data_IF_309747478030
#
_entry.id   IF_309747478030
#
_cell.length_a   1.000
_cell.length_b   1.000
_cell.length_c   1.000
_cell.angle_alpha   90.00
_cell.angle_beta   90.00
_cell.angle_gamma   90.00
#
_symmetry.space_group_name_H-M   'P 1'
#
loop_
_entity.id
_entity.type
_entity.pdbx_description
1 polymer ?
#
# COMPACT_ATOMS: atom_id res chain seq x y z
N UNK A 1 -9.46 -0.74 4.27
CA UNK A 1 -8.57 -0.19 3.24
C UNK A 1 -7.45 0.71 4.30
N UNK A 2 -6.11 0.89 3.83
CA UNK A 2 -5.51 1.84 4.63
C UNK A 2 -5.76 3.50 4.33
N UNK A 3 -6.04 3.30 3.61
CA UNK A 3 -6.31 5.21 3.06
C UNK A 3 -7.08 5.67 3.23
N UNK A 4 -8.61 4.52 3.97
CA UNK A 4 -9.78 4.83 4.67
C UNK A 4 -9.30 5.09 5.98
N UNK A 5 -8.51 4.39 6.74
CA UNK A 5 -8.29 4.40 8.24
C UNK A 5 -7.24 4.79 8.90
N UNK A 6 -5.80 4.47 8.23
CA UNK A 6 -4.69 4.81 8.18
C UNK A 6 -3.91 6.35 9.07
N UNK A 7 -5.15 7.15 8.51
CA UNK A 7 -4.27 8.69 9.41
C UNK A 7 -5.59 9.33 9.59
N UNK A 8 -6.54 8.36 10.10
CA UNK A 8 -7.93 8.95 10.96
C UNK A 8 -7.11 9.32 12.87
N UNK A 9 -7.60 10.49 12.99
CA UNK A 9 -7.44 10.60 14.26
C UNK A 9 -8.52 8.96 15.34
N UNK A 10 -9.73 9.07 14.73
CA UNK A 10 -10.72 8.39 15.56
C UNK A 10 -11.16 7.71 14.13
N UNK A 11 -11.50 6.41 14.90
CA UNK A 11 -12.38 5.43 14.12
C UNK A 11 -13.77 4.73 14.36
N UNK A 12 -14.96 4.66 13.71
CA UNK A 12 -15.86 4.20 15.02
C UNK A 12 -16.31 3.64 13.51
N UNK A 13 -17.00 2.09 13.95
CA UNK A 13 -17.90 1.26 13.14
C UNK A 13 -19.55 1.29 13.48
N UNK A 14 -20.19 1.20 13.09
CA UNK A 14 -21.67 1.59 12.87
C UNK A 14 -21.97 0.00 12.20
N UNK A 15 -22.71 -1.03 13.52
CA UNK A 15 -23.20 -2.21 12.74
C UNK A 15 -24.63 -1.86 12.12
N UNK A 16 -25.28 -3.03 11.54
CA UNK A 16 -26.16 -3.23 11.37
C UNK A 16 -27.55 -3.09 12.37
N UNK A 17 -27.59 -3.33 12.88
CA UNK A 17 -28.23 -3.10 14.35
C UNK A 17 -28.57 -1.67 14.88
N UNK A 18 -27.54 -0.43 14.21
CA UNK A 18 -27.62 0.56 14.31
C UNK A 18 -26.11 0.86 15.94
N UNK A 19 -25.83 0.09 15.97
CA UNK A 19 -25.12 0.47 17.40
C UNK A 19 -23.42 0.89 16.88
N UNK A 20 -23.13 1.98 17.36
CA UNK A 20 -21.87 2.57 17.20
C UNK A 20 -20.53 2.15 17.98
N UNK A 21 -20.14 1.60 17.83
CA UNK A 21 -18.52 1.22 18.10
C UNK A 21 -16.90 2.22 18.27
N UNK A 22 -16.24 2.45 19.13
CA UNK A 22 -14.70 2.82 18.71
C UNK A 22 -14.03 2.05 18.59
N UNK A 23 -13.53 2.02 17.39
CA UNK A 23 -12.67 1.21 16.98
C UNK A 23 -11.30 1.41 17.01
N UNK A 24 -10.08 0.66 17.27
CA UNK A 24 -8.65 0.38 17.48
C UNK A 24 -8.16 0.13 16.47
N UNK A 25 -7.35 0.82 15.80
CA UNK A 25 -6.52 1.01 14.65
C UNK A 25 -5.68 -0.23 15.36
N UNK A 26 -5.56 -1.35 14.60
CA UNK A 26 -4.55 -2.84 15.02
C UNK A 26 -2.78 -2.66 14.26
N UNK A 27 -3.31 -1.91 12.62
CA UNK A 27 -2.13 -1.97 12.32
C UNK A 27 -2.46 -1.86 10.45
N UNK A 28 -1.50 -1.71 9.89
CA UNK A 28 -1.83 -1.80 7.84
C UNK A 28 -0.60 -1.32 7.35
N UNK A 29 -0.76 -1.45 6.22
CA UNK A 29 0.10 -1.53 5.10
C UNK A 29 -0.26 -0.63 4.31
N UNK A 30 0.65 0.58 4.00
CA UNK A 30 0.04 1.24 2.84
C UNK A 30 0.40 1.05 0.99
N UNK A 31 1.69 0.57 0.90
CA UNK A 31 2.14 -0.41 0.03
C UNK A 31 0.91 -1.35 -0.93
N UNK A 32 0.12 -2.25 0.06
CA UNK A 32 -1.03 -3.41 -0.31
C UNK A 32 -2.28 -2.49 0.28
N UNK A 33 -2.46 -1.12 0.81
CA UNK A 33 -3.83 -0.49 0.91
C UNK A 33 -4.50 -1.12 1.93
N UNK A 34 -4.32 -1.93 3.31
CA UNK A 34 -4.40 -2.86 3.95
C UNK A 34 -4.54 -2.28 5.26
N UNK A 35 -5.59 -2.33 6.29
CA UNK A 35 -5.45 -2.00 7.32
C UNK A 35 -6.28 -3.07 8.26
N UNK A 36 -6.04 -3.37 9.33
CA UNK A 36 -7.01 -3.89 10.52
C UNK A 36 -7.32 -3.02 11.58
N UNK A 37 -8.46 -3.03 11.69
CA UNK A 37 -9.53 -2.38 13.01
C UNK A 37 -10.00 -3.32 13.69
N UNK A 38 -9.82 -3.13 15.27
CA UNK A 38 -10.84 -3.85 16.01
C UNK A 38 -11.89 -3.13 16.91
N UNK A 39 -12.78 -3.61 17.53
CA UNK A 39 -14.24 -3.26 18.30
C UNK A 39 -14.20 -3.95 19.35
N UNK A 40 -14.68 -3.62 20.53
CA UNK A 40 -15.04 -4.92 21.66
C UNK A 40 -16.30 -4.81 21.31
N UNK A 41 -16.68 -5.95 20.43
CA UNK A 41 -18.07 -6.34 20.83
C UNK A 41 -18.05 -7.77 20.45
N UNK A 42 -19.16 -8.48 21.27
CA UNK A 42 -18.85 -10.22 21.44
C UNK A 42 -20.05 -10.40 20.16
N UNK A 43 -19.88 -11.90 19.52
CA UNK A 43 -20.86 -12.50 19.16
C UNK A 43 -21.49 -11.56 17.99
N UNK A 44 -20.62 -11.28 17.22
CA UNK A 44 -20.66 -10.85 15.87
C UNK A 44 -20.62 -11.59 14.61
N UNK A 45 -21.37 -11.60 13.63
CA UNK A 45 -21.16 -12.86 12.64
C UNK A 45 -20.08 -12.64 11.49
N UNK A 46 -19.21 -13.81 11.14
CA UNK A 46 -17.66 -13.35 10.57
C UNK A 46 -18.36 -13.93 8.93
N UNK A 47 -17.55 -13.18 8.38
CA UNK A 47 -17.83 -14.10 6.84
C UNK A 47 -16.71 -14.82 6.62
N UNK A 48 -16.72 -15.88 5.72
CA UNK A 48 -15.86 -16.98 5.31
C UNK A 48 -15.03 -16.04 4.39
N UNK A 49 -13.68 -16.58 4.34
CA UNK A 49 -12.76 -16.31 3.30
C UNK A 49 -12.58 -17.28 1.98
N UNK A 50 -12.75 -16.77 0.79
CA UNK A 50 -13.05 -17.51 -0.38
C UNK A 50 -11.75 -17.69 -0.96
N UNK A 51 -11.42 -17.89 -2.07
CA UNK A 51 -10.30 -18.03 -3.00
C UNK A 51 -10.15 -17.08 -3.79
N UNK A 52 -8.94 -16.14 -4.23
CA UNK A 52 -9.43 -15.33 -5.18
C UNK A 52 -8.70 -16.03 -6.44
N UNK A 53 -8.11 -16.87 -6.26
CA UNK A 53 -7.06 -17.54 -7.71
C UNK A 53 -8.24 -18.85 -8.25
N UNK A 54 -9.30 -18.85 -7.62
CA UNK A 54 -9.99 -19.41 -8.41
C UNK A 54 -11.28 -19.08 -9.11
N UNK A 55 -11.63 -17.04 -9.00
CA UNK A 55 -12.08 -16.62 -9.90
C UNK A 55 -11.97 -16.29 -11.53
N UNK A 56 -12.96 -16.55 -11.93
CA UNK A 56 -12.63 -16.61 -13.28
C UNK A 56 -13.63 -15.35 -14.05
N UNK A 57 -13.24 -14.99 -15.63
CA UNK A 57 -13.50 -13.81 -15.74
C UNK A 57 -15.04 -14.14 -16.20
N UNK A 58 -16.04 -12.92 -15.98
CA UNK A 58 -17.45 -13.95 -16.18
C UNK A 58 -18.35 -14.36 -14.73
N UNK A 59 -17.67 -14.61 -13.67
CA UNK A 59 -18.01 -14.63 -12.29
C UNK A 59 -18.89 -13.56 -12.16
N UNK A 60 -19.96 -14.09 -11.37
CA UNK A 60 -20.97 -13.07 -10.78
C UNK A 60 -20.07 -12.80 -9.48
N UNK A 61 -19.87 -11.60 -8.90
CA UNK A 61 -19.52 -10.97 -7.92
C UNK A 61 -20.51 -9.52 -7.63
N UNK A 62 -20.58 -9.29 -6.10
CA UNK A 62 -20.82 -8.72 -5.06
C UNK A 62 -20.33 -7.85 -4.43
N UNK A 63 -20.53 -6.79 -4.48
CA UNK A 63 -19.53 -5.51 -3.61
C UNK A 63 -20.58 -4.83 -2.43
N UNK A 64 -20.44 -4.64 -1.40
CA UNK A 64 -21.16 -4.30 -0.25
C UNK A 64 -20.00 -3.38 0.21
N UNK A 65 -20.65 -1.90 0.76
CA UNK A 65 -20.13 -0.97 1.27
C UNK A 65 -21.38 0.06 1.42
N UNK A 66 -20.76 1.50 2.10
CA UNK A 66 -21.39 2.53 2.61
C UNK A 66 -21.44 4.05 1.16
N UNK A 67 -21.59 3.75 0.24
CA UNK A 67 -21.45 4.87 -0.99
C UNK A 67 -22.39 5.95 -0.18
N UNK A 68 -21.32 7.02 -0.78
CA UNK A 68 -21.49 8.35 -0.30
C UNK A 68 -21.39 8.40 0.94
N UNK A 69 -21.61 7.92 2.57
CA UNK A 69 -21.41 8.31 3.62
C UNK A 69 -22.98 7.75 3.93
N UNK A 70 -23.99 8.07 3.07
CA UNK A 70 -25.21 8.33 3.63
C UNK A 70 -26.16 7.00 3.57
N UNK A 71 -26.10 5.78 1.89
CA UNK A 71 -26.43 4.55 1.49
C UNK A 71 -25.84 3.28 2.25
N UNK A 72 -25.92 3.75 3.67
CA UNK A 72 -25.36 2.09 4.92
C UNK A 72 -26.02 0.53 3.71
N UNK A 73 -25.13 -0.11 4.01
CA UNK A 73 -25.53 -1.51 3.82
C UNK A 73 -25.78 -1.33 2.15
N UNK A 74 -25.50 -0.54 1.13
CA UNK A 74 -25.57 -0.59 -0.08
C UNK A 74 -25.01 -1.67 -0.66
N UNK A 75 -25.74 -2.30 -1.19
CA UNK A 75 -24.93 -3.72 -2.62
C UNK A 75 -24.80 -3.52 -4.05
N UNK A 76 -24.05 -3.50 -4.92
CA UNK A 76 -24.13 -3.56 -6.05
C UNK A 76 -23.16 -5.08 -6.75
N UNK A 77 -24.28 -5.51 -8.24
CA UNK A 77 -23.87 -6.41 -8.66
C UNK A 77 -23.14 -6.30 -9.58
N UNK A 78 -22.18 -7.24 -10.20
CA UNK A 78 -21.76 -7.30 -11.46
C UNK A 78 -20.61 -8.37 -11.60
N UNK A 79 -19.67 -8.63 -12.78
CA UNK A 79 -19.12 -9.81 -13.33
C UNK A 79 -17.39 -9.29 -12.96
N UNK A 80 -16.95 -10.54 -12.58
CA UNK A 80 -15.28 -10.37 -12.60
C UNK A 80 -15.03 -10.26 -14.19
N UNK A 81 -14.47 -9.07 -14.56
CA UNK A 81 -13.97 -8.48 -16.07
C UNK A 81 -12.42 -8.19 -16.08
N UNK A 82 -11.53 -8.82 -15.16
CA UNK A 82 -10.55 -9.26 -14.91
C UNK A 82 -9.96 -9.74 -13.64
N UNK A 83 -9.01 -10.88 -13.70
CA UNK A 83 -8.64 -11.68 -12.35
C UNK A 83 -7.23 -11.23 -11.66
N UNK A 84 -6.89 -10.70 -12.54
CA UNK A 84 -5.14 -10.90 -12.59
C UNK A 84 -4.43 -9.29 -13.46
N UNK A 85 -5.51 -7.88 -12.98
CA UNK A 85 -5.29 -6.76 -13.79
C UNK A 85 -4.06 -6.22 -12.86
N UNK A 86 -3.19 -6.13 -13.62
CA UNK A 86 -2.00 -4.76 -13.15
C UNK A 86 -2.53 -3.55 -13.25
N UNK A 87 -2.08 -2.97 -12.08
CA UNK A 87 -2.76 -1.65 -12.51
C UNK A 87 -1.48 -0.72 -12.19
N UNK A 88 -1.25 0.67 -12.92
CA UNK A 88 0.05 1.18 -11.90
C UNK A 88 -0.92 2.65 -11.17
N UNK A 89 -0.32 2.95 -10.02
CA UNK A 89 -0.71 4.07 -9.33
C UNK A 89 0.51 4.44 -8.85
N UNK A 90 0.83 5.76 -9.14
CA UNK A 90 1.78 6.94 -8.79
C UNK A 90 3.02 5.88 -9.09
N UNK A 91 3.46 4.70 -10.36
CA UNK A 91 4.74 4.41 -10.18
C UNK A 91 4.43 2.85 -9.37
N UNK A 92 3.90 2.51 -8.47
CA UNK A 92 3.05 1.32 -7.87
C UNK A 92 2.43 0.57 -8.72
N UNK A 93 2.91 -0.72 -9.53
CA UNK A 93 1.90 -1.87 -9.77
C UNK A 93 1.19 -2.14 -8.25
N UNK A 94 -0.20 -2.26 -8.81
CA UNK A 94 -1.03 -3.66 -8.10
C UNK A 94 -1.63 -4.24 -8.62
N UNK A 95 -2.24 -5.82 -7.93
CA UNK A 95 -2.46 -6.58 -8.92
C UNK A 95 -3.78 -6.63 -8.35
N UNK A 96 -5.18 -6.56 -9.28
CA UNK A 96 -6.29 -6.63 -8.74
C UNK A 96 -7.26 -7.57 -9.45
N UNK A 97 -8.75 -7.08 -8.97
CA UNK A 97 -9.71 -7.92 -9.43
C UNK A 97 -10.55 -6.91 -10.06
N UNK A 98 -11.07 -6.86 -11.65
CA UNK A 98 -11.73 -5.94 -12.08
C UNK A 98 -12.78 -6.46 -12.11
N UNK A 99 -13.90 -5.09 -11.52
CA UNK A 99 -15.16 -5.87 -11.79
C UNK A 99 -15.95 -4.60 -12.26
N UNK A 100 -17.17 -5.17 -13.03
CA UNK A 100 -18.43 -4.55 -13.55
C UNK A 100 -19.42 -3.62 -12.80
N UNK A 101 -19.15 -4.46 -11.42
CA UNK A 101 -20.03 -3.97 -10.28
C UNK A 101 -19.33 -2.26 -10.42
N UNK A 102 -20.98 -1.69 -9.46
CA UNK A 102 -20.53 -0.19 -9.01
C UNK A 102 -19.71 -0.02 -8.23
N UNK A 103 -18.60 0.84 -8.24
CA UNK A 103 -17.74 0.90 -7.10
C UNK A 103 -17.39 2.73 -7.25
N UNK A 104 -17.98 3.09 -5.82
CA UNK A 104 -17.81 4.35 -5.76
C UNK A 104 -16.95 5.00 -4.29
N UNK A 105 -16.93 6.12 -3.77
CA UNK A 105 -16.34 6.26 -2.56
C UNK A 105 -17.19 5.94 -1.77
N UNK A 106 -16.43 5.64 -0.36
CA UNK A 106 -17.54 4.61 0.68
C UNK A 106 -18.15 2.87 0.03
N UNK A 107 -17.59 2.96 -0.63
CA UNK A 107 -17.10 1.36 -0.80
C UNK A 107 -16.09 0.61 -0.72
N UNK A 108 -14.83 1.43 -0.75
CA UNK A 108 -13.47 1.36 0.03
C UNK A 108 -13.00 0.51 1.77
N UNK A 109 -12.76 -0.99 1.03
CA UNK A 109 -12.57 -1.55 2.45
C UNK A 109 -13.75 -2.44 2.64
N UNK A 110 -14.95 -2.33 1.91
CA UNK A 110 -15.93 -3.03 1.53
C UNK A 110 -15.22 -4.49 1.22
N UNK A 111 -16.22 -5.63 1.63
CA UNK A 111 -15.56 -6.91 0.46
C UNK A 111 -16.40 -7.21 -0.46
N UNK A 112 -15.50 -8.07 -1.48
CA UNK A 112 -16.25 -8.44 -2.94
C UNK A 112 -16.64 -10.03 -2.05
N UNK A 113 -17.95 -10.40 -2.29
CA UNK A 113 -18.01 -11.63 -2.24
C UNK A 113 -18.17 -12.42 -3.77
N UNK A 114 -18.23 -13.51 -3.91
CA UNK A 114 -18.29 -14.47 -4.93
C UNK A 114 -19.62 -14.88 -4.58
N UNK A 115 -20.77 -15.88 -5.71
CA UNK A 115 -21.88 -16.02 -5.74
C UNK A 115 -22.14 -17.29 -4.36
N UNK A 116 -20.98 -17.94 -4.00
CA UNK A 116 -21.52 -18.21 -2.69
C UNK A 116 -21.49 -17.84 -1.21
N UNK A 117 -20.87 -16.31 -1.31
CA UNK A 117 -20.89 -15.37 0.21
C UNK A 117 -19.98 -15.75 0.36
N UNK A 118 -18.61 -15.60 -0.03
CA UNK A 118 -17.33 -16.20 0.56
C UNK A 118 -16.56 -14.66 -0.02
N UNK A 119 -15.71 -14.10 0.80
CA UNK A 119 -14.62 -13.22 0.27
C UNK A 119 -13.96 -13.26 -0.56
N UNK A 120 -13.68 -12.80 -1.28
CA UNK A 120 -12.87 -12.92 -2.67
C UNK A 120 -11.68 -11.51 -3.00
N UNK A 121 -12.22 -10.52 -2.42
CA UNK A 121 -11.42 -9.88 -2.43
C UNK A 121 -11.97 -8.40 -1.39
N UNK A 122 -11.40 -6.87 -0.93
CA UNK A 122 -11.21 -6.21 -0.43
C UNK A 122 -11.72 -4.89 -1.71
N UNK A 123 -12.87 -4.37 -1.41
CA UNK A 123 -12.88 -3.19 -1.91
C UNK A 123 -12.23 -2.39 -2.41
N UNK A 124 -11.65 -1.33 -3.52
CA UNK A 124 -10.95 -0.22 -3.38
C UNK A 124 -11.12 1.04 -4.18
N UNK A 125 -11.86 1.86 -4.08
CA UNK A 125 -12.51 3.05 -5.20
C UNK A 125 -11.41 4.02 -5.01
N UNK A 126 -10.42 4.02 -4.21
CA UNK A 126 -8.82 4.87 -4.97
C UNK A 126 -8.38 4.73 -6.17
N UNK A 127 -8.40 3.09 -6.41
CA UNK A 127 -7.80 2.81 -8.17
C UNK A 127 -8.92 3.24 -9.31
N UNK A 128 -10.71 2.98 -9.11
CA UNK A 128 -10.91 3.83 -9.87
C UNK A 128 -10.92 4.99 -10.00
N UNK A 129 -10.63 5.55 -9.50
CA UNK A 129 -10.50 6.98 -9.63
C UNK A 129 -9.30 7.66 -10.54
N UNK A 130 -8.19 6.88 -10.33
CA UNK A 130 -7.08 6.90 -10.86
C UNK A 130 -6.98 6.52 -12.72
N UNK A 131 -7.92 5.97 -12.99
CA UNK A 131 -8.91 6.05 -14.51
C UNK A 131 -9.41 7.26 -14.86
N UNK A 132 -8.60 8.22 -14.90
CA UNK A 132 -8.60 9.65 -15.54
C UNK A 132 -9.89 9.89 -16.23
N UNK A 133 -11.46 9.43 -15.85
CA UNK A 133 -12.74 10.15 -16.59
C UNK A 133 -13.13 9.24 -15.95
N UNK A 134 -14.52 9.45 -15.42
CA UNK A 134 -15.36 8.69 -14.92
C UNK A 134 -15.90 7.78 -15.68
N UNK A 135 -15.09 6.62 -15.70
CA UNK A 135 -15.75 5.39 -16.75
C UNK A 135 -16.70 4.39 -15.74
N UNK A 136 -17.91 4.42 -16.44
CA UNK A 136 -18.42 3.53 -15.79
C UNK A 136 -18.46 1.42 -15.69
N UNK A 137 -18.86 1.23 -15.17
CA UNK A 137 -18.25 -0.64 -15.34
C UNK A 137 -16.37 -0.48 -14.78
N UNK A 138 -15.75 0.23 -14.88
CA UNK A 138 -14.27 -0.09 -14.05
C UNK A 138 -14.61 0.23 -12.60
N UNK A 139 -14.98 -0.87 -11.72
CA UNK A 139 -14.65 -1.39 -10.43
C UNK A 139 -13.26 -2.27 -10.05
N UNK A 140 -12.76 -1.72 -9.17
CA UNK A 140 -11.33 -2.86 -8.29
C UNK A 140 -11.50 -2.99 -7.01
N UNK A 141 -10.86 -4.38 -6.92
CA UNK A 141 -10.36 -4.99 -5.36
C UNK A 141 -9.39 -5.45 -5.35
N UNK A 142 -8.71 -5.65 -4.29
CA UNK A 142 -7.57 -6.27 -4.16
C UNK A 142 -7.64 -7.68 -3.73
N UNK A 143 -7.37 -8.85 -4.22
CA UNK A 143 -7.19 -10.13 -4.34
C UNK A 143 -7.22 -10.54 -2.50
N UNK A 144 -7.65 -11.40 -2.09
CA UNK A 144 -8.07 -11.36 -0.66
C UNK A 144 -6.98 -12.82 -0.44
N UNK A 145 -6.24 -13.15 -1.73
CA UNK A 145 -5.39 -14.48 -1.03
C UNK A 145 -3.84 -13.51 -1.02
N UNK A 146 -4.02 -12.41 -1.88
CA UNK A 146 -2.47 -11.76 -1.94
C UNK A 146 -2.47 -11.16 -0.66
N UNK A 147 -3.38 -10.65 0.25
CA UNK A 147 -3.65 -9.95 1.65
C UNK A 147 -3.68 -11.00 2.78
N UNK A 148 -4.36 -12.09 2.55
CA UNK A 148 -4.79 -12.45 3.36
C UNK A 148 -3.67 -13.29 4.76
N UNK A 149 -2.50 -13.33 4.47
CA UNK A 149 -1.28 -13.73 5.25
C UNK A 149 -0.75 -12.41 5.56
N UNK A 150 -1.03 -11.49 5.38
CA UNK A 150 -0.74 -10.02 5.91
C UNK A 150 -1.61 -9.48 6.79
N UNK A 151 -2.90 -9.45 6.16
CA UNK A 151 -3.91 -9.36 8.31
C UNK A 151 -3.67 -10.17 8.59
N UNK A 152 -3.78 -11.57 8.88
CA UNK A 152 -2.99 -12.54 9.84
C UNK A 152 -1.65 -11.98 10.54
N UNK A 153 -0.71 -11.87 9.98
CA UNK A 153 0.54 -10.83 10.45
C UNK A 153 -0.03 -9.49 11.15
N UNK A 154 -0.76 -8.27 10.91
CA UNK A 154 -0.68 -7.27 11.21
C UNK A 154 -1.80 -7.53 12.87
N UNK A 155 -2.47 -8.31 12.60
CA UNK A 155 -3.46 -9.30 13.43
C UNK A 155 -2.78 -9.66 14.79
N UNK A 156 -1.64 -10.02 14.65
CA UNK A 156 -0.55 -10.57 15.57
C UNK A 156 0.63 -9.84 15.78
N UNK A 157 0.87 -8.88 14.88
CA UNK A 157 2.51 -8.16 15.24
C UNK A 157 1.62 -6.51 15.09
N UNK A 158 1.10 -6.22 14.39
CA UNK A 158 0.80 -4.49 14.49
C UNK A 158 0.55 -4.28 13.41
N UNK A 159 1.82 -5.07 12.38
CA UNK A 159 2.46 -4.67 11.16
C UNK A 159 2.50 -6.11 10.07
N UNK A 160 3.03 -5.83 8.96
CA UNK A 160 3.23 -6.82 8.49
C UNK A 160 4.92 -7.10 8.27
N UNK A 161 5.35 -8.32 9.27
CA UNK A 161 6.72 -8.57 9.28
C UNK A 161 7.50 -9.14 8.56
N UNK A 162 7.15 -9.70 7.49
CA UNK A 162 7.57 -10.16 6.44
C UNK A 162 7.93 -9.93 5.38
N UNK A 163 7.90 -8.47 5.19
CA UNK A 163 7.63 -7.16 3.75
C UNK A 163 9.29 -7.75 3.60
N UNK A 164 9.91 -7.10 2.46
CA UNK A 164 11.17 -7.44 1.87
C UNK A 164 11.36 -6.28 2.15
N UNK A 165 13.04 -5.69 2.59
CA UNK A 165 13.25 -4.98 3.29
C UNK A 165 15.01 -4.37 3.08
N UNK A 166 15.48 -3.76 2.20
CA UNK A 166 16.81 -3.76 1.56
C UNK A 166 17.79 -2.67 2.75
N UNK A 167 16.90 -1.51 3.17
CA UNK A 167 17.76 -0.93 4.60
C UNK A 167 18.58 0.19 3.68
N UNK A 168 18.46 1.11 2.72
CA UNK A 168 18.78 1.91 1.84
C UNK A 168 17.65 2.80 1.89
N UNK A 169 18.39 4.28 1.72
CA UNK A 169 17.94 5.57 1.72
C UNK A 169 18.01 5.81 -0.03
N UNK A 170 17.11 5.28 -1.15
CA UNK A 170 17.21 5.46 -2.21
C UNK A 170 17.04 6.71 -2.87
N UNK A 171 16.95 7.05 -4.00
CA UNK A 171 16.86 8.44 -4.74
C UNK A 171 16.83 7.56 -6.39
N UNK A 172 15.68 8.17 -7.04
CA UNK A 172 15.94 8.09 -8.49
C UNK A 172 17.25 8.65 -8.98
N UNK A 173 17.78 7.68 -9.89
CA UNK A 173 19.06 8.72 -10.76
C UNK A 173 18.15 9.25 -11.72
N UNK A 174 19.15 10.45 -12.17
CA UNK A 174 18.67 11.42 -12.90
C UNK A 174 19.57 11.84 -13.64
N UNK A 175 19.62 12.32 -15.62
CA UNK A 175 20.37 12.96 -16.03
C UNK A 175 21.27 13.75 -15.42
N UNK A 176 20.64 14.83 -14.51
CA UNK A 176 21.08 15.82 -13.57
C UNK A 176 22.27 15.19 -12.43
N UNK A 177 21.93 14.50 -12.08
CA UNK A 177 22.69 13.61 -10.93
C UNK A 177 23.79 12.78 -11.62
N UNK A 178 23.65 12.56 -12.95
CA UNK A 178 24.74 11.99 -13.48
C UNK A 178 25.89 12.61 -13.60
N UNK A 179 25.49 13.91 -14.30
CA UNK A 179 26.18 14.93 -14.67
C UNK A 179 27.13 15.66 -13.40
N UNK A 180 26.46 15.70 -12.15
CA UNK A 180 27.29 16.32 -11.65
C UNK A 180 27.75 15.26 -10.68
N UNK A 181 27.71 14.33 -10.52
CA UNK A 181 28.25 13.23 -9.93
C UNK A 181 29.43 12.71 -10.57
N UNK A 182 29.73 12.83 -12.12
CA UNK A 182 30.43 12.20 -12.99
C UNK A 182 30.11 10.51 -13.38
N UNK A 183 28.50 10.56 -13.11
CA UNK A 183 28.26 9.02 -13.62
C UNK A 183 28.04 8.94 -15.08
N UNK A 184 28.50 7.52 -15.81
CA UNK A 184 28.15 7.39 -17.54
C UNK A 184 26.76 7.04 -17.34
N UNK A 185 26.03 6.52 -16.01
CA UNK A 185 24.55 5.97 -16.23
C UNK A 185 23.35 6.96 -15.68
N UNK A 186 22.46 7.11 -16.10
CA UNK A 186 21.00 8.61 -16.05
C UNK A 186 20.06 7.17 -15.29
N UNK A 187 19.75 6.83 -15.24
CA UNK A 187 18.71 5.49 -14.47
C UNK A 187 18.88 4.79 -13.46
N UNK A 188 18.35 4.39 -13.19
CA UNK A 188 18.11 3.27 -11.90
C UNK A 188 18.00 3.99 -10.68
N UNK A 189 18.45 3.16 -9.07
CA UNK A 189 18.26 4.04 -7.65
C UNK A 189 19.32 4.27 -7.41
N UNK A 190 19.97 5.34 -7.22
CA UNK A 190 21.11 6.03 -6.51
C UNK A 190 20.74 5.23 -5.10
N UNK A 191 21.68 5.15 -4.54
CA UNK A 191 21.85 4.70 -2.40
C UNK A 191 22.49 6.17 -2.34
N UNK A 192 21.88 6.94 -1.10
CA UNK A 192 22.08 8.01 -0.16
C UNK A 192 22.69 7.78 0.57
N UNK A 193 22.27 6.24 1.45
CA UNK A 193 22.59 5.82 2.53
C UNK A 193 22.66 4.46 2.60
N UNK A 194 23.11 3.98 3.21
CA UNK A 194 23.12 2.27 4.23
C UNK A 194 22.48 2.39 5.55
N UNK A 195 21.72 1.61 5.55
CA UNK A 195 21.66 1.31 7.21
C UNK A 195 22.54 0.18 7.85
N UNK A 196 23.07 0.51 8.91
CA UNK A 196 24.07 -0.40 9.37
C UNK A 196 23.23 -1.66 9.85
N UNK A 197 23.89 -2.51 9.84
CA UNK A 197 22.84 -4.83 9.76
C UNK A 197 21.73 -4.82 8.81
N UNK A 198 21.79 -3.82 8.25
CA UNK A 198 20.41 -4.22 7.42
C UNK A 198 20.71 -5.27 5.95
N UNK A 199 20.21 -5.55 4.87
CA UNK A 199 20.54 -6.67 3.87
C UNK A 199 21.62 -5.82 2.78
N UNK A 200 20.95 -4.73 2.44
CA UNK A 200 22.01 -3.82 1.62
C UNK A 200 23.24 -3.66 2.41
N UNK A 201 23.50 -3.44 3.70
CA UNK A 201 24.64 -3.68 4.41
C UNK A 201 25.74 -5.23 4.02
N UNK A 202 24.71 -5.90 4.96
CA UNK A 202 25.62 -7.56 4.90
C UNK A 202 25.89 -7.65 3.42
N UNK A 203 24.90 -7.50 1.97
CA UNK A 203 24.92 -7.68 0.92
C UNK A 203 26.89 -6.95 0.31
N UNK A 204 26.94 -5.82 1.04
CA UNK A 204 28.34 -5.16 0.61
C UNK A 204 27.81 -4.05 -0.09
N UNK A 205 26.76 -3.30 -0.43
CA UNK A 205 25.88 -2.51 -1.00
C UNK A 205 26.50 -1.34 -0.06
N UNK A 206 27.06 -0.12 -0.94
CA UNK A 206 27.35 1.32 -0.52
C UNK A 206 26.61 2.23 -0.59
N UNK A 207 26.70 3.63 -0.06
CA UNK A 207 26.43 4.83 -0.86
C UNK A 207 27.12 5.00 -2.10
N UNK A 208 26.48 5.82 -2.78
CA UNK A 208 27.07 5.81 -4.47
C UNK A 208 26.79 4.78 -5.63
N UNK A 209 26.32 3.71 -4.80
CA UNK A 209 25.90 2.59 -5.85
C UNK A 209 24.72 3.19 -6.58
N UNK A 210 24.93 2.87 -7.85
CA UNK A 210 23.31 2.23 -8.60
C UNK A 210 22.96 1.02 -8.59
N UNK A 211 21.73 1.12 -8.66
CA UNK A 211 21.14 -0.06 -8.59
C UNK A 211 20.46 -0.40 -10.01
N UNK A 212 20.54 -0.85 -11.10
CA UNK A 212 19.97 -1.14 -12.73
C UNK A 212 19.46 -2.28 -12.71
N UNK A 213 19.57 -3.28 -12.02
CA UNK A 213 18.89 -4.42 -11.93
C UNK A 213 18.64 -5.15 -10.80
N UNK A 214 17.62 -5.73 -11.22
CA UNK A 214 17.28 -7.07 -9.77
C UNK A 214 16.64 -8.27 -10.48
N UNK A 215 17.27 -9.43 -10.54
CA UNK A 215 16.83 -10.84 -10.94
C UNK A 215 17.11 -10.52 -12.63
N UNK A 216 17.43 -9.67 -13.07
CA UNK A 216 17.99 -9.11 -14.36
C UNK A 216 16.46 -8.34 -14.72
N UNK A 217 15.43 -8.05 -14.35
CA UNK A 217 14.78 -7.25 -14.51
C UNK A 217 15.34 -5.83 -14.23
N UNK A 218 15.34 -5.05 -15.84
CA UNK A 218 15.51 -3.54 -15.19
C UNK A 218 14.81 -2.76 -14.03
N UNK A 219 15.06 -1.86 -13.48
CA UNK A 219 15.42 -1.03 -12.59
C UNK A 219 15.54 0.75 -12.95
N UNK A 220 14.69 1.24 -13.59
CA UNK A 220 14.99 2.83 -14.13
C UNK A 220 14.48 3.75 -13.16
N UNK A 221 13.72 3.57 -11.38
CA UNK A 221 13.80 4.77 -10.81
C UNK A 221 13.72 3.72 -9.41
N UNK A 222 13.18 4.56 -8.15
CA UNK A 222 12.94 4.18 -7.28
C UNK A 222 11.59 3.50 -7.30
N UNK A 223 10.71 4.04 -7.95
CA UNK A 223 9.05 3.53 -8.29
C UNK A 223 9.25 1.87 -8.79
N UNK A 224 10.41 1.55 -9.71
CA UNK A 224 10.70 0.42 -9.93
C UNK A 224 10.92 -0.56 -9.23
N UNK A 225 12.08 -0.29 -8.42
CA UNK A 225 12.60 -0.78 -7.17
C UNK A 225 11.34 -1.23 -6.19
N UNK A 226 10.61 -0.17 -5.68
CA UNK A 226 9.50 -0.84 -4.86
C UNK A 226 7.93 -1.76 -5.65
N UNK A 227 8.17 -1.83 -6.66
CA UNK A 227 7.14 -2.38 -7.49
C UNK A 227 7.86 -4.03 -7.50
N UNK A 228 8.94 -4.08 -8.20
CA UNK A 228 9.86 -5.47 -8.12
C UNK A 228 10.16 -5.97 -6.42
N UNK A 229 10.39 -5.21 -5.63
CA UNK A 229 9.97 -5.41 -4.06
C UNK A 229 9.06 -6.15 -3.43
N UNK A 230 7.72 -5.75 -4.06
CA UNK A 230 7.03 -6.25 -3.90
C UNK A 230 6.60 -8.20 -3.90
N UNK A 231 7.19 -8.50 -4.57
CA UNK A 231 7.42 -10.08 -5.19
C UNK A 231 8.33 -10.60 -4.10
N UNK A 232 9.05 -9.95 -3.26
CA UNK A 232 9.57 -10.72 -2.35
C UNK A 232 9.71 -11.08 -0.87
N UNK A 233 9.58 -11.15 -0.38
CA UNK A 233 9.66 -11.88 1.22
C UNK A 233 10.70 -11.50 1.74
N UNK A 234 10.90 -11.61 3.13
CA UNK A 234 12.38 -11.79 4.05
C UNK A 234 12.85 -12.91 3.74
N UNK A 235 13.60 -12.69 3.75
CA UNK A 235 14.88 -14.49 3.48
C UNK A 235 14.96 -14.57 2.01
N UNK A 236 14.39 -14.06 1.24
CA UNK A 236 14.53 -14.41 -0.53
C UNK A 236 15.81 -14.10 -0.62
N UNK A 237 16.39 -14.80 -1.70
CA UNK A 237 17.82 -14.49 -2.52
C UNK A 237 17.54 -13.49 -4.12
N UNK A 238 18.12 -12.40 -3.62
CA UNK A 238 18.12 -11.75 -4.94
C UNK A 238 19.53 -11.13 -5.71
N UNK A 239 19.57 -11.28 -6.88
CA UNK A 239 20.90 -10.84 -7.63
C UNK A 239 20.39 -9.07 -8.06
N UNK A 240 21.64 -8.35 -7.36
CA UNK A 240 21.37 -6.52 -7.89
C UNK A 240 22.51 -6.41 -8.63
N UNK A 241 22.08 -6.35 -10.33
CA UNK A 241 23.21 -5.48 -10.82
C UNK A 241 23.12 -4.26 -10.48
N UNK A 242 24.25 -3.66 -10.13
CA UNK A 242 25.07 -3.11 -9.63
C UNK A 242 25.50 -1.70 -10.35
N UNK A 243 25.90 -0.52 -10.60
CA UNK A 243 26.73 0.70 -11.18
C UNK A 243 27.62 1.23 -9.78
N UNK A 244 29.09 0.47 -9.78
CA UNK A 244 29.97 1.20 -8.59
C UNK A 244 31.52 1.20 -9.39
N UNK A 245 32.03 2.64 -9.44
CA UNK A 245 33.13 3.22 -9.52
C UNK A 245 33.15 3.28 -11.30
N UNK A 246 32.34 3.04 -11.85
CA UNK A 246 32.47 3.06 -13.65
C UNK A 246 32.05 1.56 -14.26
N UNK A 247 31.87 0.80 -13.40
CA UNK A 247 31.58 -0.83 -13.96
C UNK A 247 30.40 -1.21 -13.29
N UNK A 248 29.57 -1.81 -14.46
CA UNK A 248 28.53 -2.60 -13.78
C UNK A 248 29.10 -4.07 -13.09
N UNK A 249 28.76 -4.33 -11.76
CA UNK A 249 29.10 -5.43 -10.85
C UNK A 249 27.86 -6.10 -10.74
N UNK A 250 27.71 -7.32 -10.03
CA UNK A 250 26.66 -8.40 -9.48
C UNK A 250 27.15 -8.37 -7.96
N UNK A 251 25.96 -7.93 -7.16
CA UNK A 251 25.80 -8.46 -5.85
C UNK A 251 24.96 -9.19 -5.61
N UNK A 252 24.85 -10.21 -5.01
CA UNK A 252 23.54 -11.22 -4.25
C UNK A 252 23.32 -10.83 -2.97
N UNK A 253 21.78 -10.47 -2.86
CA UNK A 253 21.38 -9.50 -1.48
C UNK A 253 19.64 -10.58 -1.02
N UNK A 254 20.55 -10.99 0.25
CA UNK A 254 19.20 -11.50 0.75
C UNK A 254 18.54 -10.41 1.79
N UNK A 255 16.83 -10.71 1.25
CA UNK A 255 16.18 -9.31 1.48
C UNK A 255 16.03 -9.61 3.02
N UNK A 256 16.18 -8.29 3.77
CA UNK A 256 15.93 -8.31 5.05
C UNK A 256 14.43 -8.06 5.59
N UNK A 257 13.57 -8.40 6.67
CA UNK A 257 12.57 -8.16 7.58
C UNK A 257 12.34 -6.45 7.66
N UNK A 258 11.48 -5.94 7.93
CA UNK A 258 11.19 -4.77 8.09
C UNK A 258 11.41 -4.08 9.37
N UNK A 259 12.44 -3.71 9.58
CA UNK A 259 12.74 -3.50 11.17
C UNK A 259 11.71 -3.06 12.53
N UNK A 260 11.02 -3.85 13.51
CA UNK A 260 9.77 -3.66 14.10
C UNK A 260 9.15 -2.24 14.26
N UNK A 261 10.39 -1.03 15.20
CA UNK A 261 10.77 0.11 15.44
C UNK A 261 10.31 0.83 14.29
N UNK A 262 10.44 0.67 12.72
CA UNK A 262 10.34 1.11 11.71
C UNK A 262 9.59 0.77 11.25
N UNK A 263 8.69 -0.01 11.43
CA UNK A 263 7.16 -0.82 11.02
C UNK A 263 6.12 0.17 11.66
N UNK A 264 6.13 0.15 12.98
CA UNK A 264 5.59 1.25 13.68
C UNK A 264 5.52 2.82 13.85
N UNK A 265 7.30 3.41 13.41
CA UNK A 265 6.75 4.49 12.99
C UNK A 265 6.13 5.27 11.49
N UNK A 266 5.85 4.63 10.33
CA UNK A 266 5.40 5.11 9.47
C UNK A 266 3.78 5.25 9.74
N UNK A 267 3.41 4.67 11.19
CA UNK A 267 1.99 5.08 11.98
C UNK A 267 2.27 5.71 12.99
N UNK A 268 3.47 6.56 12.70
CA UNK A 268 3.40 7.70 13.78
C UNK A 268 4.03 9.03 13.61
N UNK A 269 4.66 9.65 11.88
CA UNK A 269 5.03 10.51 11.56
C UNK A 269 3.58 11.09 11.06
N UNK A 270 2.76 10.60 10.71
CA UNK A 270 1.17 11.09 10.01
C UNK A 270 0.59 12.00 11.28
N UNK A 271 0.73 11.68 12.79
CA UNK A 271 0.48 11.99 13.68
C UNK A 271 1.31 13.39 14.24
N UNK A 272 2.34 13.47 13.87
CA UNK A 272 3.62 14.45 14.52
C UNK A 272 3.55 15.50 13.68
N UNK A 273 3.25 15.27 12.30
CA UNK A 273 3.08 16.79 11.18
C UNK A 273 1.71 17.27 11.21
N UNK A 274 1.04 16.48 11.58
CA UNK A 274 -0.73 17.78 12.11
C UNK A 274 -0.89 18.33 13.44
N UNK A 275 -0.01 18.12 14.11
CA UNK A 275 0.52 19.29 15.30
C UNK A 275 1.63 20.06 15.24
N UNK A 276 2.45 20.70 14.45
CA UNK A 276 2.76 21.32 13.61
C UNK A 276 2.14 22.26 13.07
N UNK A 277 0.69 21.94 12.44
CA UNK A 277 0.30 22.63 11.80
C UNK A 277 -0.54 23.82 12.56
N UNK A 278 -1.26 23.39 13.62
CA UNK A 278 -1.95 23.81 14.57
C UNK A 278 -1.88 24.73 15.10
N UNK A 279 -0.13 24.94 15.23
CA UNK A 279 -0.17 25.68 16.26
C UNK A 279 0.65 27.23 15.63
N UNK A 280 0.31 27.23 14.10
CA UNK A 280 0.72 28.58 13.71
C UNK A 280 -0.34 29.59 13.46
N UNK A 281 -1.55 29.32 13.65
CA UNK A 281 -2.74 30.17 13.19
C UNK A 281 -3.32 30.88 14.19
N UNK A 282 -2.33 31.04 15.15
CA UNK A 282 -3.08 32.12 16.27
C UNK A 282 -2.34 33.07 16.88
N UNK A 283 -2.35 33.70 15.65
CA UNK A 283 -1.49 34.97 15.18
C UNK A 283 -2.87 36.45 15.90
N UNK A 284 -3.03 36.89 16.72
CA UNK A 284 -4.12 38.07 16.98
C UNK A 284 -4.32 39.03 16.12
N UNK A 285 -5.55 39.24 15.59
CA UNK A 285 -5.79 40.57 15.49
C UNK A 285 -6.41 41.35 16.45
N UNK A 286 -5.96 42.31 17.07
CA UNK A 286 -5.85 43.23 17.87
C UNK A 286 -6.77 44.36 17.57
N UNK A 287 -7.76 44.93 17.52
CA UNK A 287 -8.57 45.89 16.52
C UNK A 287 -7.54 47.60 17.14
N UNK A 288 -8.02 48.35 16.44
CA UNK A 288 -8.08 49.60 16.13
C UNK A 288 -9.04 50.29 15.45
N UNK A 289 -9.96 50.94 16.48
CA UNK A 289 -10.78 52.19 16.24
C UNK A 289 -9.88 53.25 15.60
N UNK A 290 -10.90 53.85 14.38
CA UNK A 290 -10.49 55.58 14.37
C UNK A 290 -11.04 55.98 13.17
N UNK A 291 -12.57 56.99 12.99
CA UNK A 291 -12.90 57.72 12.25
C UNK A 291 -13.33 57.18 10.82
#
# INVERSE_FOLDING_TARGET
>A
NYHVVGDADTVKVTLYNGDTYDAQYIGGDEDYDIAVIKIDAANLPNVTLGNSDSLNVGDHVLAVGNPLGDLTFSMSEGIASSVNRTIDVEGTPFNMIQVTAAINPGNSGGPLFNEYGEVVGIVSAKYSSYASQSVEGLGFAIPINDVAAMIQDIMTNGYVSNKAYLGITPNTMTEQMAAQYRYDVTKGVFICSVEEGSAADKAGLKMGDVIMKVDGTDVDSYQDLVALKKKYSAGDESTFTIYRGGQQQEVSVTWGAVPADQATDNNSQSQQSQNNNSNSNNGSYNGGNGY
#
